data_IF_738086820557
#
_entry.id   IF_738086820557
#
_cell.length_a   1.000
_cell.length_b   1.000
_cell.length_c   1.000
_cell.angle_alpha   90.00
_cell.angle_beta   90.00
_cell.angle_gamma   90.00
#
_symmetry.space_group_name_H-M   'P 1'
#
loop_
_entity.id
_entity.type
_entity.pdbx_description
1 polymer ?
#
# COMPACT_ATOMS: atom_id res chain seq x y z
N UNK A 1 1.90 58.02 -11.88
CA UNK A 1 1.60 58.51 -10.73
C UNK A 1 1.19 57.38 -9.80
N UNK A 2 1.19 57.09 -8.71
CA UNK A 2 1.08 56.25 -7.85
C UNK A 2 0.74 55.06 -7.88
N UNK A 3 0.97 53.49 -7.50
CA UNK A 3 1.23 52.26 -6.64
C UNK A 3 -0.08 52.76 -5.60
N UNK A 4 -1.25 51.67 -5.62
CA UNK A 4 -1.03 51.09 -4.37
C UNK A 4 -2.37 50.05 -4.39
N UNK A 5 -2.35 48.37 -4.19
CA UNK A 5 -1.33 47.74 -3.10
C UNK A 5 -1.62 48.04 -1.87
N UNK A 6 -2.04 47.48 -1.27
CA UNK A 6 -1.95 47.00 0.29
C UNK A 6 -3.29 46.37 0.74
N UNK A 7 -3.23 45.42 1.54
CA UNK A 7 -2.27 45.01 2.35
C UNK A 7 -2.98 43.85 3.56
N UNK A 8 -2.67 42.86 4.19
CA UNK A 8 -2.73 42.44 5.38
C UNK A 8 -2.90 40.71 5.49
N UNK A 9 -2.08 39.93 5.82
CA UNK A 9 -0.86 40.18 6.57
C UNK A 9 -0.33 38.71 7.32
N UNK A 10 1.10 39.18 7.36
CA UNK A 10 1.89 37.17 7.39
C UNK A 10 1.69 37.93 8.79
N UNK A 11 1.89 36.21 9.02
CA UNK A 11 2.57 35.76 10.59
C UNK A 11 3.28 34.36 10.00
N UNK A 12 4.27 33.60 9.85
CA UNK A 12 5.20 33.99 10.97
C UNK A 12 5.02 33.53 12.16
N UNK A 13 5.90 32.52 12.39
CA UNK A 13 6.16 31.53 13.42
C UNK A 13 7.11 30.58 13.21
N UNK A 14 8.61 30.49 12.88
CA UNK A 14 9.67 30.62 13.49
C UNK A 14 9.16 29.00 14.55
N UNK A 15 10.29 28.45 13.67
CA UNK A 15 10.98 26.89 14.50
C UNK A 15 12.48 27.19 13.76
N UNK A 16 12.94 27.93 14.58
CA UNK A 16 14.77 27.93 15.49
C UNK A 16 15.27 26.19 15.80
N UNK A 17 15.74 25.77 14.83
CA UNK A 17 16.58 24.99 14.99
C UNK A 17 18.24 25.01 15.06
N UNK A 18 18.77 25.63 15.78
CA UNK A 18 20.22 25.54 15.99
C UNK A 18 21.09 24.38 14.92
N UNK A 19 21.45 24.75 14.15
CA UNK A 19 22.21 23.59 13.76
C UNK A 19 23.78 24.65 14.04
N UNK A 20 24.01 23.70 15.38
CA UNK A 20 25.67 24.39 15.45
C UNK A 20 26.88 23.88 14.53
N UNK A 21 27.26 24.87 13.47
CA UNK A 21 28.05 24.26 12.54
C UNK A 21 29.59 24.32 13.72
N UNK A 22 29.75 22.53 13.76
CA UNK A 22 31.34 22.31 14.30
C UNK A 22 31.94 22.89 13.52
N UNK A 23 32.33 23.82 13.25
CA UNK A 23 33.89 24.38 12.85
C UNK A 23 34.95 22.77 12.44
N UNK A 24 34.64 22.06 12.20
CA UNK A 24 36.25 21.47 11.92
C UNK A 24 37.13 22.15 11.17
N UNK A 25 38.08 22.97 11.69
CA UNK A 25 38.91 23.33 10.74
C UNK A 25 39.55 22.35 10.37
N UNK A 26 39.31 22.24 9.13
CA UNK A 26 39.58 21.33 8.15
C UNK A 26 41.45 22.22 7.52
N UNK A 27 42.56 21.79 8.59
CA UNK A 27 43.68 21.99 8.24
C UNK A 27 44.15 21.44 6.58
N UNK A 28 44.33 22.49 5.52
CA UNK A 28 44.16 22.24 3.90
C UNK A 28 45.84 21.23 4.42
N UNK A 29 45.86 20.10 4.18
CA UNK A 29 46.55 19.30 3.71
C UNK A 29 46.79 19.29 2.35
N UNK A 30 47.81 19.64 2.11
CA UNK A 30 48.21 19.89 0.70
C UNK A 30 48.21 18.35 -0.42
N UNK A 31 46.83 18.45 -1.17
CA UNK A 31 46.86 17.54 -2.98
C UNK A 31 47.53 16.57 -2.42
N UNK A 32 47.19 15.23 -1.57
CA UNK A 32 46.70 13.83 -1.46
C UNK A 32 46.20 13.66 -2.97
N UNK A 33 46.60 13.57 -4.39
CA UNK A 33 45.78 13.02 -5.58
C UNK A 33 45.24 11.72 -5.17
N UNK A 34 43.74 11.37 -4.83
CA UNK A 34 43.24 10.37 -4.82
C UNK A 34 43.54 9.77 -5.47
N UNK A 35 44.55 8.05 -5.78
CA UNK A 35 44.72 7.80 -7.10
C UNK A 35 43.04 6.87 -7.32
N UNK A 36 43.82 6.88 -8.73
CA UNK A 36 42.18 6.80 -10.04
C UNK A 36 41.63 5.22 -9.48
N UNK A 37 42.12 4.92 -8.72
CA UNK A 37 41.90 3.20 -8.14
C UNK A 37 41.16 3.57 -7.03
N UNK A 38 41.30 4.41 -6.34
CA UNK A 38 40.65 4.73 -4.79
C UNK A 38 39.02 5.35 -5.60
N UNK A 39 39.27 6.09 -6.97
CA UNK A 39 38.12 6.87 -6.98
C UNK A 39 36.92 5.90 -7.47
N UNK A 40 37.88 4.94 -8.73
CA UNK A 40 37.18 3.74 -9.56
C UNK A 40 36.11 2.63 -8.29
N UNK A 41 36.66 2.41 -7.60
CA UNK A 41 36.63 1.72 -5.88
C UNK A 41 35.07 2.31 -5.10
N UNK A 42 35.44 3.85 -5.25
CA UNK A 42 34.27 4.63 -4.75
C UNK A 42 33.00 4.35 -5.59
N UNK A 43 33.04 5.20 -7.02
CA UNK A 43 31.92 5.00 -7.82
C UNK A 43 31.57 3.50 -8.14
N UNK A 44 32.37 2.06 -8.02
CA UNK A 44 31.61 0.98 -7.66
C UNK A 44 30.81 0.39 -6.78
N UNK A 45 31.14 1.15 -5.49
CA UNK A 45 30.43 0.65 -4.26
C UNK A 45 29.11 1.42 -4.68
N UNK A 46 28.81 3.02 -5.04
CA UNK A 46 27.88 3.31 -5.29
C UNK A 46 26.91 3.38 -6.28
N UNK A 47 27.32 2.28 -7.47
CA UNK A 47 26.23 2.18 -8.09
C UNK A 47 26.64 0.89 -7.51
N UNK A 48 26.94 -0.74 -6.78
CA UNK A 48 26.27 -1.63 -5.89
C UNK A 48 25.15 -1.05 -5.31
N UNK A 49 24.97 0.06 -4.49
CA UNK A 49 24.75 0.49 -3.21
C UNK A 49 23.30 1.05 -4.15
N UNK A 50 23.54 1.64 -4.96
CA UNK A 50 22.38 2.09 -5.57
C UNK A 50 20.85 0.84 -6.44
N UNK A 51 21.80 -0.04 -7.00
CA UNK A 51 21.54 -0.93 -7.46
C UNK A 51 20.08 -2.28 -6.26
N UNK A 52 21.22 -2.27 -5.42
CA UNK A 52 20.49 -3.04 -4.08
C UNK A 52 19.14 -2.42 -3.60
N UNK A 53 19.36 -0.72 -3.54
CA UNK A 53 17.86 0.15 -3.15
C UNK A 53 16.74 0.00 -4.46
N UNK A 54 17.02 -0.30 -5.44
CA UNK A 54 16.13 -0.14 -6.85
C UNK A 54 15.96 -1.87 -6.50
N UNK A 55 16.41 -2.66 -6.17
CA UNK A 55 15.61 -4.15 -6.25
C UNK A 55 14.78 -4.04 -5.19
N UNK A 56 15.39 -3.54 -4.05
CA UNK A 56 13.94 -3.41 -2.56
C UNK A 56 12.90 -2.87 -2.95
N UNK A 57 12.97 -1.53 -4.11
CA UNK A 57 11.48 -1.19 -4.50
C UNK A 57 11.11 -1.90 -5.28
N UNK A 58 11.66 -2.47 -6.18
CA UNK A 58 10.49 -3.03 -7.45
C UNK A 58 9.91 -4.24 -6.70
N UNK A 59 10.63 -5.19 -6.03
CA UNK A 59 10.26 -5.66 -5.21
C UNK A 59 9.36 -5.36 -3.89
N UNK A 60 9.30 -3.88 -3.54
CA UNK A 60 8.03 -3.54 -2.65
C UNK A 60 6.81 -3.12 -3.53
N UNK A 61 6.88 -2.29 -4.02
CA UNK A 61 5.82 -2.43 -5.24
C UNK A 61 5.06 -3.68 -5.97
N UNK A 62 6.01 -3.91 -6.20
CA UNK A 62 5.34 -5.89 -6.67
C UNK A 62 4.67 -6.79 -5.92
N UNK A 63 5.13 -6.71 -4.64
CA UNK A 63 4.53 -7.34 -3.68
C UNK A 63 3.35 -6.99 -2.80
N UNK A 64 3.68 -5.49 -2.02
CA UNK A 64 1.98 -4.87 -2.02
C UNK A 64 1.39 -4.52 -2.70
N UNK A 65 1.06 -3.95 -4.22
CA UNK A 65 0.48 -4.27 -5.38
C UNK A 65 -0.34 -5.33 -5.41
N UNK A 66 -0.02 -6.34 -4.97
CA UNK A 66 -0.55 -7.93 -5.01
C UNK A 66 -0.96 -8.11 -4.08
N UNK A 67 -0.64 -7.92 -2.80
CA UNK A 67 -0.89 -7.76 -1.54
C UNK A 67 -2.64 -7.27 -1.25
N UNK A 68 -2.75 -6.10 -2.00
CA UNK A 68 -3.76 -5.00 -2.26
C UNK A 68 -4.99 -5.52 -2.65
N UNK A 69 -4.39 -6.36 -4.06
CA UNK A 69 -5.47 -7.06 -4.58
C UNK A 69 -6.03 -7.67 -4.26
N UNK A 70 -5.56 -8.97 -3.34
CA UNK A 70 -5.77 -10.09 -2.78
C UNK A 70 -6.76 -9.82 -1.29
N UNK A 71 -6.22 -8.78 -0.82
CA UNK A 71 -7.20 -7.95 0.25
C UNK A 71 -8.49 -7.86 -0.18
N UNK A 72 -8.72 -7.12 -1.10
CA UNK A 72 -9.98 -6.94 -1.65
C UNK A 72 -11.11 -7.42 -2.17
N UNK A 73 -10.04 -8.91 -2.95
CA UNK A 73 -11.21 -9.98 -2.88
C UNK A 73 -11.43 -10.55 -1.92
N UNK A 74 -10.86 -10.69 -1.00
CA UNK A 74 -11.24 -11.33 0.43
C UNK A 74 -12.28 -10.78 0.90
N UNK A 75 -12.13 -9.13 1.03
CA UNK A 75 -13.34 -8.31 1.57
C UNK A 75 -14.53 -8.46 0.39
N UNK A 76 -14.32 -8.74 -0.85
CA UNK A 76 -15.25 -8.91 -1.89
C UNK A 76 -16.35 -10.47 -1.21
N UNK A 77 -15.53 -10.94 -0.99
CA UNK A 77 -16.76 -12.25 -0.98
C UNK A 77 -16.97 -11.90 0.72
N UNK A 78 -16.63 -11.61 1.61
CA UNK A 78 -17.23 -11.17 2.85
C UNK A 78 -18.62 -10.40 2.76
N UNK A 79 -18.65 -9.63 1.67
CA UNK A 79 -19.84 -8.47 0.90
C UNK A 79 -20.79 -8.97 0.67
N UNK A 80 -20.46 -10.54 0.13
CA UNK A 80 -21.21 -11.06 -0.96
C UNK A 80 -21.79 -12.11 -0.11
N UNK A 81 -21.39 -12.41 0.88
CA UNK A 81 -21.66 -14.54 1.89
C UNK A 81 -22.82 -12.46 2.88
N UNK A 82 -22.65 -12.04 3.39
CA UNK A 82 -23.15 -10.96 4.16
C UNK A 82 -24.22 -10.92 3.01
N UNK A 83 -24.18 -9.94 2.08
CA UNK A 83 -25.79 -9.97 0.93
C UNK A 83 -26.44 -11.21 0.51
N UNK A 84 -25.58 -12.54 0.50
CA UNK A 84 -26.09 -13.22 0.04
C UNK A 84 -27.62 -13.50 -0.46
N UNK A 85 -28.73 -12.97 0.15
CA UNK A 85 -29.96 -12.81 -0.40
C UNK A 85 -30.30 -11.65 -0.68
N UNK A 86 -29.37 -10.63 -1.35
CA UNK A 86 -29.55 -9.21 -1.94
C UNK A 86 -28.39 -9.01 -2.64
N UNK A 87 -28.38 -9.77 -4.28
CA UNK A 87 -27.19 -9.82 -4.64
C UNK A 87 -27.62 -8.63 -5.68
N UNK A 88 -28.75 -7.53 -5.51
CA UNK A 88 -28.30 -5.95 -6.39
C UNK A 88 -28.06 -5.59 -5.33
N UNK A 89 -27.92 -5.61 -4.07
CA UNK A 89 -27.23 -4.56 -2.71
C UNK A 89 -25.96 -3.88 -3.36
N UNK A 90 -25.96 -2.36 -3.43
CA UNK A 90 -25.27 -1.57 -4.08
C UNK A 90 -23.99 -1.62 -3.74
N UNK A 91 -23.50 -2.11 -2.15
CA UNK A 91 -22.66 -2.68 -1.52
C UNK A 91 -21.39 -3.59 -1.88
N UNK A 92 -22.22 -4.65 -2.59
CA UNK A 92 -21.67 -5.72 -3.82
C UNK A 92 -20.86 -5.09 -4.89
N UNK A 93 -21.85 -4.09 -5.99
CA UNK A 93 -21.30 -3.31 -6.94
C UNK A 93 -20.23 -2.30 -6.21
N UNK A 94 -20.13 -1.81 -5.47
CA UNK A 94 -19.21 -1.19 -4.91
C UNK A 94 -17.40 -1.59 -4.63
N UNK A 95 -17.85 -2.84 -3.78
CA UNK A 95 -16.49 -3.72 -3.68
C UNK A 95 -15.71 -4.05 -5.01
N UNK A 96 -16.97 -4.43 -6.13
CA UNK A 96 -16.46 -4.87 -7.18
C UNK A 96 -15.68 -3.44 -8.09
N UNK A 97 -16.17 -2.47 -7.74
CA UNK A 97 -15.26 -1.09 -8.24
C UNK A 97 -14.45 -1.07 -8.02
N UNK A 98 -14.02 -1.40 -6.30
CA UNK A 98 -13.03 -1.25 -5.87
C UNK A 98 -11.86 -2.68 -6.27
N UNK A 99 -11.96 -3.04 -6.48
CA UNK A 99 -11.26 -4.40 -7.24
C UNK A 99 -11.25 -3.97 -8.52
N UNK A 100 -11.93 -3.55 -9.26
CA UNK A 100 -11.63 -2.91 -10.42
C UNK A 100 -10.71 -1.72 -11.00
N UNK A 101 -10.50 -0.67 -10.02
CA UNK A 101 -10.17 0.62 -9.81
C UNK A 101 -8.42 0.05 -9.17
N UNK A 102 -8.43 -1.47 -8.26
CA UNK A 102 -6.95 -2.26 -7.88
C UNK A 102 -6.54 -2.38 -9.29
N UNK A 103 -7.06 -2.97 -10.03
CA UNK A 103 -6.99 -3.51 -11.52
C UNK A 103 -5.87 -2.41 -12.05
N UNK A 104 -6.75 -1.38 -11.79
CA UNK A 104 -6.39 -0.09 -13.33
C UNK A 104 -4.93 0.07 -12.55
N UNK A 105 -4.91 0.48 -11.29
CA UNK A 105 -3.77 0.97 -10.40
C UNK A 105 -2.55 -0.20 -10.76
N UNK A 106 -2.62 -1.03 -10.04
CA UNK A 106 -2.35 -2.12 -10.87
C UNK A 106 -1.17 -1.93 -12.02
N UNK A 107 -2.11 -2.33 -13.23
CA UNK A 107 -1.68 -1.61 -14.55
C UNK A 107 -0.81 -1.00 -14.79
N UNK A 108 -1.25 0.29 -14.30
CA UNK A 108 -0.26 1.69 -13.61
C UNK A 108 1.02 1.18 -13.20
N UNK A 109 1.01 0.96 -12.20
CA UNK A 109 2.35 0.56 -11.46
C UNK A 109 3.06 0.03 -12.16
N UNK A 110 2.25 -1.61 -12.30
CA UNK A 110 3.28 -2.27 -13.41
C UNK A 110 3.80 -1.75 -14.62
N UNK A 111 3.35 -0.93 -15.67
CA UNK A 111 3.34 -0.13 -16.61
C UNK A 111 4.48 0.64 -16.06
N UNK A 112 4.39 1.74 -15.12
CA UNK A 112 5.54 2.77 -14.78
C UNK A 112 6.98 1.79 -13.85
N UNK A 113 7.35 0.98 -13.68
CA UNK A 113 7.95 0.09 -13.22
C UNK A 113 8.78 -0.13 -14.39
N UNK A 114 7.88 -0.47 -15.64
CA UNK A 114 8.79 -1.49 -16.87
C UNK A 114 9.27 -0.05 -17.27
N UNK A 115 8.76 1.06 -17.78
CA UNK A 115 9.10 2.17 -18.18
C UNK A 115 10.30 2.77 -17.61
N UNK A 116 10.23 2.58 -15.73
CA UNK A 116 11.13 3.68 -15.35
C UNK A 116 12.79 2.64 -15.16
N UNK A 117 12.35 1.44 -15.43
CA UNK A 117 13.41 0.66 -15.12
C UNK A 117 13.95 -0.01 -16.22
N UNK A 118 14.42 0.92 -17.71
CA UNK A 118 15.14 0.48 -18.38
C UNK A 118 16.40 -0.50 -18.54
N UNK A 119 17.42 -0.21 -17.76
CA UNK A 119 18.62 -0.97 -17.47
C UNK A 119 18.10 -2.00 -17.69
N UNK A 120 18.84 -3.30 -18.23
CA UNK A 120 18.68 -4.91 -17.80
C UNK A 120 19.32 -5.36 -16.55
N UNK A 121 19.38 -5.05 -15.88
CA UNK A 121 19.18 -5.74 -14.31
C UNK A 121 17.74 -5.42 -13.84
N UNK A 122 17.58 -4.30 -13.63
CA UNK A 122 16.06 -3.96 -13.41
C UNK A 122 14.74 -4.65 -13.92
N UNK A 123 15.22 -4.63 -14.97
CA UNK A 123 14.43 -5.57 -16.10
C UNK A 123 14.20 -6.95 -15.68
N UNK A 124 15.45 -7.20 -15.36
CA UNK A 124 15.65 -8.92 -14.92
C UNK A 124 15.33 -8.65 -13.94
N UNK A 125 15.29 -8.13 -12.76
CA UNK A 125 14.90 -8.53 -11.23
C UNK A 125 13.03 -7.86 -11.36
N UNK A 126 12.36 -6.68 -12.40
CA UNK A 126 10.98 -6.53 -12.52
C UNK A 126 10.25 -8.08 -12.56
N UNK A 127 11.01 -9.00 -13.88
CA UNK A 127 10.80 -10.19 -13.89
C UNK A 127 10.68 -11.11 -13.18
N UNK A 128 11.64 -11.30 -12.23
CA UNK A 128 11.85 -12.30 -11.66
C UNK A 128 10.80 -12.32 -10.48
N UNK A 129 10.66 -10.96 -9.82
CA UNK A 129 9.41 -10.86 -9.02
C UNK A 129 7.90 -10.85 -9.43
N UNK A 130 7.50 -10.75 -10.79
CA UNK A 130 6.49 -11.01 -11.20
C UNK A 130 6.72 -12.46 -11.57
N UNK A 131 7.63 -13.07 -11.92
CA UNK A 131 7.19 -14.79 -11.63
C UNK A 131 7.00 -15.35 -9.96
N UNK A 132 7.99 -14.99 -9.34
CA UNK A 132 7.96 -15.05 -8.08
C UNK A 132 6.16 -15.00 -7.52
N UNK A 133 5.47 -13.65 -8.05
CA UNK A 133 4.11 -13.22 -7.52
C UNK A 133 3.25 -14.70 -8.12
N UNK A 134 3.14 -14.79 -9.55
CA UNK A 134 2.43 -15.90 -10.05
C UNK A 134 2.94 -17.28 -9.50
N UNK A 135 3.88 -17.65 -9.05
CA UNK A 135 4.01 -19.02 -8.66
C UNK A 135 3.27 -18.75 -7.23
N UNK A 136 3.51 -17.86 -6.52
CA UNK A 136 2.54 -17.40 -4.97
C UNK A 136 1.25 -17.92 -5.52
N UNK A 137 0.60 -16.86 -6.29
CA UNK A 137 -0.58 -17.36 -6.72
C UNK A 137 -0.84 -18.81 -6.95
N UNK A 138 -0.13 -19.38 -7.31
CA UNK A 138 0.07 -21.11 -8.28
C UNK A 138 -0.13 -21.65 -6.58
N UNK A 139 1.05 -21.25 -5.54
CA UNK A 139 0.86 -22.14 -4.60
C UNK A 139 -0.29 -22.06 -3.78
N UNK A 140 -0.98 -20.86 -3.29
CA UNK A 140 -1.96 -20.48 -2.76
C UNK A 140 -3.36 -21.10 -3.84
N UNK A 141 -3.35 -21.43 -4.97
CA UNK A 141 -4.57 -22.27 -5.42
C UNK A 141 -4.04 -23.94 -5.34
N UNK A 142 -2.70 -24.12 -5.53
CA UNK A 142 -2.47 -25.56 -4.78
C UNK A 142 -2.51 -26.07 -3.45
N UNK A 143 -2.48 -25.11 -2.26
CA UNK A 143 -2.85 -25.03 -0.56
C UNK A 143 -4.07 -25.79 -0.79
N UNK A 144 -5.15 -26.28 -0.88
CA UNK A 144 -6.42 -27.74 -0.95
C UNK A 144 -7.24 -26.45 0.23
N UNK A 145 -7.44 -25.38 -0.45
CA UNK A 145 -8.92 -24.68 0.60
C UNK A 145 -9.16 -24.07 -0.76
N UNK A 146 -8.62 -23.58 -1.96
CA UNK A 146 -9.20 -22.52 -3.07
C UNK A 146 -10.18 -23.08 -3.68
N UNK A 147 -11.02 -23.69 -3.35
CA UNK A 147 -12.83 -23.84 -3.20
C UNK A 147 -13.04 -22.68 -2.76
N UNK A 148 -12.30 -22.08 -1.82
CA UNK A 148 -13.39 -20.98 -1.05
C UNK A 148 -13.39 -19.96 -2.26
N UNK A 149 -12.07 -19.40 -3.17
CA UNK A 149 -12.58 -18.19 -3.97
C UNK A 149 -13.50 -18.38 -5.22
N UNK A 150 -14.78 -17.77 -5.30
CA UNK A 150 -15.55 -18.26 -6.20
C UNK A 150 -15.41 -17.85 -7.67
N UNK A 151 -16.11 -17.97 -8.79
CA UNK A 151 -15.69 -17.59 -10.46
C UNK A 151 -15.32 -16.57 -10.57
N UNK A 152 -15.76 -15.23 -9.97
CA UNK A 152 -15.50 -14.04 -10.25
C UNK A 152 -14.50 -13.93 -9.47
N UNK A 153 -14.31 -14.10 -8.25
CA UNK A 153 -13.10 -13.35 -7.35
C UNK A 153 -12.11 -13.96 -8.45
N UNK A 154 -11.61 -15.84 -9.08
CA UNK A 154 -10.83 -15.91 -9.83
C UNK A 154 -10.41 -15.59 -11.01
N UNK A 155 -11.54 -14.98 -11.38
CA UNK A 155 -11.62 -14.10 -13.18
C UNK A 155 -10.91 -12.72 -12.44
N UNK A 156 -10.65 -11.91 -11.15
CA UNK A 156 -9.52 -10.67 -11.23
C UNK A 156 -8.12 -11.07 -11.05
N UNK A 157 -7.95 -12.53 -10.02
CA UNK A 157 -6.97 -12.74 -10.49
C UNK A 157 -5.96 -13.04 -11.89
N UNK A 158 -7.30 -13.31 -12.78
CA UNK A 158 -6.42 -14.03 -14.19
C UNK A 158 -6.55 -12.31 -14.29
N UNK A 159 -7.02 -11.67 -14.65
CA UNK A 159 -6.86 -10.21 -14.94
C UNK A 159 -5.87 -9.57 -14.84
N UNK A 160 -5.29 -10.02 -13.04
CA UNK A 160 -4.21 -9.21 -12.68
C UNK A 160 -2.92 -9.93 -12.89
N UNK A 161 -3.13 -11.31 -13.31
CA UNK A 161 -1.56 -11.97 -14.13
C UNK A 161 -1.88 -11.34 -15.36
N UNK A 162 -2.78 -11.46 -15.95
CA UNK A 162 -2.48 -10.96 -17.66
C UNK A 162 -1.84 -9.67 -17.78
N UNK A 163 -2.74 -9.04 -17.13
CA UNK A 163 -3.20 -7.38 -17.38
C UNK A 163 -1.52 -6.67 -16.76
N UNK A 164 -1.12 -7.03 -15.41
CA UNK A 164 0.07 -6.56 -14.68
C UNK A 164 1.38 -7.67 -14.53
N UNK A 165 1.19 -8.89 -14.27
CA UNK A 165 1.85 -9.80 -14.37
C UNK A 165 2.83 -9.73 -15.62
N UNK A 166 2.10 -9.36 -16.76
CA UNK A 166 2.50 -10.46 -18.17
C UNK A 166 3.93 -9.72 -18.60
N UNK A 167 4.51 -10.25 -19.11
CA UNK A 167 5.80 -9.90 -19.76
C UNK A 167 5.35 -7.87 -20.58
N UNK A 168 4.63 -8.03 -21.18
CA UNK A 168 3.89 -6.78 -21.51
C UNK A 168 2.62 -6.43 -21.04
N UNK A 169 3.14 -4.79 -20.06
CA UNK A 169 1.84 -3.78 -19.79
C UNK A 169 1.08 -3.82 -20.76
N UNK A 170 0.54 -4.03 -21.12
CA UNK A 170 -1.26 -3.29 -21.80
C UNK A 170 -1.79 -2.62 -21.39
N UNK A 171 -1.30 -1.11 -20.98
CA UNK A 171 -2.89 -0.33 -20.34
C UNK A 171 -4.04 -0.31 -20.84
N UNK A 172 -4.96 -1.26 -19.54
CA UNK A 172 -5.83 -1.50 -19.33
C UNK A 172 -6.86 -1.09 -18.72
N UNK A 173 -8.09 -0.19 -18.96
CA UNK A 173 -8.81 0.19 -18.27
C UNK A 173 -9.70 -0.93 -18.09
N UNK A 174 -10.21 -1.07 -16.63
CA UNK A 174 -11.76 -1.42 -15.97
C UNK A 174 -12.47 -0.25 -16.19
N UNK A 175 -13.31 -0.28 -16.51
CA UNK A 175 -14.69 -0.07 -16.52
C UNK A 175 -15.70 0.16 -15.47
N UNK A 176 -16.20 1.03 -14.27
CA UNK A 176 -17.01 0.72 -13.06
C UNK A 176 -18.44 1.02 -13.65
N UNK A 177 -19.02 -0.15 -12.52
CA UNK A 177 -19.94 -0.24 -12.78
C UNK A 177 -20.98 1.19 -12.24
N UNK A 178 -21.80 1.46 -12.34
CA UNK A 178 -22.60 2.45 -12.10
C UNK A 178 -23.73 1.92 -10.58
N UNK A 179 -23.14 2.69 -9.81
CA UNK A 179 -24.68 2.60 -8.41
C UNK A 179 -25.97 3.81 -8.53
N UNK A 180 -27.15 3.12 -8.22
CA UNK A 180 -28.07 3.99 -8.17
C UNK A 180 -27.91 4.91 -6.57
N UNK A 181 -26.84 5.80 -6.22
CA UNK A 181 -26.73 6.24 -5.13
C UNK A 181 -26.43 7.59 -5.56
N UNK A 182 -26.36 8.74 -5.30
CA UNK A 182 -26.40 10.19 -5.52
C UNK A 182 -24.42 10.25 -4.56
N UNK A 183 -23.48 10.60 -5.61
CA UNK A 183 -22.39 10.84 -4.72
C UNK A 183 -22.88 12.15 -4.05
N UNK A 184 -21.68 12.19 -2.80
CA UNK A 184 -21.45 13.08 -2.01
C UNK A 184 -20.13 12.99 -1.55
N UNK A 185 -19.56 14.52 -1.73
CA UNK A 185 -18.34 14.41 -1.14
C UNK A 185 -18.40 13.95 -0.25
N UNK A 186 -17.29 13.80 1.00
CA UNK A 186 -17.40 13.12 2.17
C UNK A 186 -15.90 13.76 2.59
N UNK A 187 -16.24 14.82 3.86
CA UNK A 187 -14.71 15.47 3.83
C UNK A 187 -14.14 14.34 4.89
N UNK A 188 -15.55 13.90 5.92
CA UNK A 188 -14.31 12.99 7.01
C UNK A 188 -13.49 11.59 6.47
N UNK A 189 -14.15 10.98 5.04
CA UNK A 189 -13.23 9.96 4.37
C UNK A 189 -11.91 10.94 4.12
N UNK A 190 -11.96 12.16 3.31
CA UNK A 190 -10.99 12.62 2.77
C UNK A 190 -9.87 12.94 3.66
N UNK A 191 -10.18 13.41 5.02
CA UNK A 191 -9.06 13.12 6.52
C UNK A 191 -8.44 12.16 6.89
N UNK A 192 -9.16 11.07 6.84
CA UNK A 192 -8.79 9.28 6.89
C UNK A 192 -7.84 9.09 6.37
N UNK A 193 -7.49 9.71 4.35
CA UNK A 193 -6.89 9.40 3.80
C UNK A 193 -5.39 10.16 3.57
N UNK A 194 -5.81 11.28 3.85
CA UNK A 194 -4.56 12.41 3.77
C UNK A 194 -3.46 11.82 4.38
N UNK A 195 -3.53 11.00 5.65
CA UNK A 195 -2.31 10.74 6.67
C UNK A 195 -2.01 9.25 6.00
N UNK A 196 -2.57 8.76 5.26
CA UNK A 196 -2.41 7.35 4.74
C UNK A 196 -1.62 7.54 3.46
N UNK A 197 -1.36 8.66 3.15
CA UNK A 197 -0.49 9.51 1.67
C UNK A 197 0.73 9.44 2.19
N UNK A 198 0.84 10.37 3.20
CA UNK A 198 2.29 10.74 4.34
C UNK A 198 2.69 8.96 5.17
N UNK A 199 2.01 7.98 5.51
CA UNK A 199 2.40 7.13 5.88
C UNK A 199 3.13 6.16 4.65
N UNK A 200 2.85 6.04 3.57
CA UNK A 200 3.42 5.74 2.39
C UNK A 200 4.84 6.13 2.00
N UNK A 201 4.82 7.83 1.99
CA UNK A 201 6.00 8.17 2.23
C UNK A 201 7.01 7.92 2.99
N UNK A 202 7.05 7.37 4.29
CA UNK A 202 7.61 7.09 5.06
C UNK A 202 7.96 5.75 5.12
N UNK A 203 6.78 4.89 4.66
CA UNK A 203 7.86 3.43 3.99
C UNK A 203 8.83 3.25 2.94
N UNK A 204 8.38 4.38 1.65
CA UNK A 204 9.21 4.26 0.87
C UNK A 204 10.73 4.87 1.48
N UNK A 205 10.77 6.20 1.99
CA UNK A 205 12.19 6.51 2.76
C UNK A 205 12.47 5.31 3.65
N UNK A 206 11.85 4.64 4.86
CA UNK A 206 12.59 3.82 4.82
C UNK A 206 13.02 2.35 4.52
N UNK A 207 12.73 2.44 3.19
CA UNK A 207 13.32 1.12 2.45
C UNK A 207 14.78 1.59 1.41
N UNK A 208 14.50 2.85 1.43
CA UNK A 208 15.79 3.36 0.84
C UNK A 208 16.50 3.40 1.52
N UNK A 209 16.68 3.55 2.88
CA UNK A 209 17.28 3.64 4.25
C UNK A 209 17.93 2.52 4.22
N UNK A 210 16.88 1.64 4.66
CA UNK A 210 17.30 0.15 4.90
C UNK A 210 18.10 -0.78 3.82
N UNK A 211 17.41 -0.63 2.07
CA UNK A 211 18.11 -1.07 1.28
C UNK A 211 17.27 -2.33 0.93
N UNK A 212 16.79 -3.04 1.42
CA UNK A 212 16.28 -3.86 1.79
C UNK A 212 14.41 -4.40 1.61
N UNK A 213 13.77 -5.16 1.41
CA UNK A 213 12.33 -5.94 1.52
C UNK A 213 12.39 -7.40 1.67
N UNK A 214 11.23 -7.23 2.78
CA UNK A 214 11.24 -8.69 2.85
C UNK A 214 9.82 -9.06 2.32
N UNK A 215 10.33 -9.94 1.48
CA UNK A 215 9.25 -10.66 0.46
C UNK A 215 8.04 -11.89 1.68
N UNK A 216 6.97 -11.19 1.38
CA UNK A 216 6.19 -12.26 2.06
C UNK A 216 6.23 -13.41 1.59
N UNK A 217 5.85 -14.27 2.53
CA UNK A 217 5.66 -15.80 1.57
C UNK A 217 4.29 -15.87 1.59
N UNK A 218 3.71 -16.92 1.07
CA UNK A 218 2.20 -16.91 0.62
C UNK A 218 1.44 -17.49 1.67
N UNK A 219 1.63 -17.71 2.73
CA UNK A 219 0.91 -18.07 4.46
C UNK A 219 0.98 -16.80 4.61
N UNK A 220 1.84 -15.81 4.72
CA UNK A 220 1.64 -14.07 5.30
C UNK A 220 0.87 -13.46 4.28
N UNK A 221 0.47 -13.37 3.29
CA UNK A 221 -0.34 -12.71 2.18
C UNK A 221 -1.87 -13.41 2.89
N UNK A 222 -1.60 -14.85 2.49
CA UNK A 222 -3.04 -15.12 3.09
C UNK A 222 -3.57 -14.80 4.59
N UNK A 223 -2.87 -14.94 5.53
CA UNK A 223 -3.45 -14.54 6.70
C UNK A 223 -3.22 -13.05 6.69
N UNK A 224 -2.77 -11.93 5.99
CA UNK A 224 -3.13 -10.45 6.05
C UNK A 224 -4.36 -10.29 4.98
N UNK A 225 -4.59 -11.11 4.14
CA UNK A 225 -6.10 -11.41 3.56
C UNK A 225 -6.96 -11.53 4.52
N UNK A 226 -7.20 -12.71 5.24
CA UNK A 226 -8.00 -13.43 5.99
C UNK A 226 -8.11 -12.03 7.30
N UNK A 227 -7.37 -11.36 7.73
CA UNK A 227 -7.55 -10.04 8.58
C UNK A 227 -8.19 -9.29 7.87
N UNK A 228 -7.93 -8.64 6.67
CA UNK A 228 -8.37 -7.62 6.49
C UNK A 228 -9.86 -8.22 5.76
N UNK A 229 -10.09 -9.65 5.61
CA UNK A 229 -11.66 -10.21 5.70
C UNK A 229 -12.53 -10.13 6.44
N UNK A 230 -12.08 -9.78 7.70
CA UNK A 230 -12.28 -10.36 9.17
C UNK A 230 -12.90 -8.89 9.43
N UNK A 231 -12.17 -8.07 9.61
CA UNK A 231 -12.09 -6.24 9.44
C UNK A 231 -13.69 -5.74 8.54
N UNK A 232 -13.55 -6.38 7.22
CA UNK A 232 -14.84 -5.76 6.54
C UNK A 232 -16.01 -6.99 7.00
N UNK A 233 -16.02 -7.69 7.42
CA UNK A 233 -17.34 -8.50 8.36
C UNK A 233 -17.63 -7.75 9.53
N UNK A 234 -17.12 -7.18 10.30
CA UNK A 234 -17.21 -6.54 11.30
C UNK A 234 -17.57 -5.16 11.17
N UNK A 235 -17.11 -4.48 9.58
CA UNK A 235 -17.82 -3.07 9.59
C UNK A 235 -19.01 -3.40 9.02
N UNK A 236 -19.28 -4.72 8.11
CA UNK A 236 -20.23 -4.88 7.58
C UNK A 236 -21.67 -5.15 8.99
N UNK A 237 -21.42 -5.85 9.94
CA UNK A 237 -22.35 -5.83 10.94
C UNK A 237 -22.68 -5.18 11.86
N UNK A 238 -21.56 -3.49 11.89
CA UNK A 238 -21.91 -2.59 12.64
C UNK A 238 -22.93 -1.87 11.71
N UNK A 239 -22.43 -1.44 10.47
CA UNK A 239 -22.89 -0.64 9.83
C UNK A 239 -24.48 -1.32 8.66
N UNK A 240 -24.76 -2.74 8.81
CA UNK A 240 -25.84 -3.48 8.24
C UNK A 240 -26.32 -4.80 8.83
N UNK A 241 -26.90 -4.85 10.55
CA UNK A 241 -26.80 -5.69 10.64
C UNK A 241 -28.19 -6.71 10.61
N UNK A 242 -27.32 -8.43 10.31
CA UNK A 242 -28.58 -9.26 9.47
C UNK A 242 -30.16 -9.11 9.89
N UNK A 243 -30.34 -8.37 11.26
CA UNK A 243 -31.81 -7.95 11.61
C UNK A 243 -32.53 -7.47 11.34
N UNK A 244 -31.75 -5.98 10.49
CA UNK A 244 -32.59 -5.04 10.21
C UNK A 244 -33.21 -4.94 8.80
N UNK A 245 -33.89 -5.86 8.57
CA UNK A 245 -34.67 -5.99 6.87
C UNK A 245 -35.60 -4.71 6.85
N UNK A 246 -35.80 -3.77 7.35
CA UNK A 246 -36.42 -2.38 6.94
C UNK A 246 -35.02 -1.63 6.00
N UNK A 247 -34.48 -1.83 5.00
CA UNK A 247 -33.60 -1.14 4.23
C UNK A 247 -34.45 0.12 3.84
N UNK A 248 -34.69 0.82 4.58
CA UNK A 248 -34.68 2.62 4.11
C UNK A 248 -33.44 3.31 3.57
N UNK A 249 -33.36 3.14 2.78
CA UNK A 249 -31.96 4.24 2.24
C UNK A 249 -31.58 5.39 3.21
N UNK A 250 -30.59 5.42 3.39
CA UNK A 250 -30.30 5.93 4.59
C UNK A 250 -30.74 7.71 4.33
N UNK A 251 -31.67 7.99 4.67
CA UNK A 251 -32.46 9.78 4.50
C UNK A 251 -31.81 10.43 5.61
N UNK A 252 -30.40 10.80 5.34
CA UNK A 252 -30.34 11.97 6.01
C UNK A 252 -30.71 11.74 7.40
N UNK A 253 -29.81 10.45 8.02
CA UNK A 253 -29.13 10.85 9.59
C UNK A 253 -28.80 11.73 9.67
N UNK A 254 -28.90 12.76 10.30
CA UNK A 254 -28.29 13.95 10.79
C UNK A 254 -27.17 13.84 11.70
N UNK A 255 -26.06 14.57 11.39
CA UNK A 255 -24.33 14.42 11.74
C UNK A 255 -24.16 14.69 13.56
N UNK A 256 -24.98 14.43 13.94
CA UNK A 256 -24.67 14.62 15.45
C UNK A 256 -24.63 13.41 16.25
N UNK A 257 -23.78 13.07 16.79
CA UNK A 257 -23.17 11.50 17.78
C UNK A 257 -23.10 10.67 16.47
N UNK A 258 -21.33 10.88 15.76
CA UNK A 258 -20.26 9.99 15.99
C UNK A 258 -19.92 10.36 16.86
N UNK A 259 -19.96 9.90 18.00
CA UNK A 259 -19.29 10.31 19.30
C UNK A 259 -17.74 9.64 19.27
N UNK A 260 -16.77 10.79 19.54
CA UNK A 260 -15.55 11.06 19.61
C UNK A 260 -14.75 9.76 19.72
N UNK A 261 -15.45 9.23 20.80
CA UNK A 261 -14.42 7.74 21.74
C UNK A 261 -14.23 6.96 20.77
N UNK A 262 -15.29 5.97 20.20
CA UNK A 262 -15.04 5.20 19.03
C UNK A 262 -14.29 5.87 17.74
N UNK A 263 -13.98 6.44 17.28
CA UNK A 263 -12.94 7.11 16.43
C UNK A 263 -11.36 7.10 17.31
N UNK A 264 -11.28 7.35 18.00
CA UNK A 264 -9.72 7.02 18.73
C UNK A 264 -9.55 5.52 18.88
N UNK A 265 -9.86 4.50 19.20
CA UNK A 265 -10.05 2.89 19.73
C UNK A 265 -9.95 2.35 17.94
N UNK A 266 -10.77 2.98 17.29
CA UNK A 266 -10.93 2.64 16.04
C UNK A 266 -9.25 3.65 14.90
N UNK A 267 -9.26 4.01 15.06
CA UNK A 267 -7.93 5.25 15.06
C UNK A 267 -6.52 4.10 15.76
N UNK A 268 -6.53 3.68 16.90
CA UNK A 268 -5.57 3.23 17.14
C UNK A 268 -5.81 1.48 16.71
N UNK A 269 -6.58 0.89 16.22
CA UNK A 269 -6.75 -0.38 15.37
C UNK A 269 -6.41 -0.26 14.14
N UNK A 270 -6.26 1.03 13.54
CA UNK A 270 -6.13 1.20 12.02
C UNK A 270 -4.18 1.37 12.18
N UNK A 271 -3.71 2.27 12.89
CA UNK A 271 -2.06 2.53 13.21
C UNK A 271 -2.01 1.00 13.62
N UNK A 272 -2.49 0.88 14.67
CA UNK A 272 -1.84 -0.92 15.09
C UNK A 272 -1.99 -2.09 14.44
N UNK A 273 -2.78 -2.06 13.26
CA UNK A 273 -2.90 -2.87 12.10
C UNK A 273 -2.40 -2.08 10.90
N UNK A 274 -1.66 -1.19 10.74
CA UNK A 274 -0.24 -0.78 10.21
C UNK A 274 0.60 -1.14 10.45
N UNK A 275 1.10 -0.61 12.46
CA UNK A 275 2.08 -0.87 12.60
C UNK A 275 2.37 -2.59 12.98
N UNK A 276 1.72 -3.34 13.69
CA UNK A 276 1.53 -4.88 14.16
C UNK A 276 1.39 -5.70 13.18
N UNK A 277 1.51 -5.18 11.58
CA UNK A 277 1.53 -5.97 10.40
C UNK A 277 3.49 -5.42 10.15
N UNK A 278 3.83 -5.04 10.71
CA UNK A 278 5.20 -4.77 10.59
C UNK A 278 6.34 -5.16 11.88
N UNK A 279 5.31 -5.47 12.99
CA UNK A 279 6.43 -6.07 14.26
C UNK A 279 6.39 -7.01 15.11
N UNK A 280 6.09 -8.39 14.09
CA UNK A 280 6.35 -9.62 13.90
C UNK A 280 7.75 -10.21 13.73
N UNK A 281 8.60 -9.51 13.71
CA UNK A 281 10.20 -9.89 13.15
C UNK A 281 11.09 -9.16 13.73
N UNK A 282 11.20 -9.22 15.46
CA UNK A 282 11.47 -9.22 15.80
C UNK A 282 12.16 -8.98 17.38
N UNK A 283 12.33 -10.37 18.11
CA UNK A 283 12.91 -10.88 19.47
C UNK A 283 12.42 -12.43 19.80
N UNK A 284 14.14 -12.78 19.53
CA UNK A 284 14.09 -14.40 20.61
C UNK A 284 15.67 -14.68 20.52
N UNK A 285 16.36 -14.09 20.56
CA UNK A 285 18.08 -14.39 20.66
C UNK A 285 18.12 -13.58 22.33
N UNK A 286 17.27 -14.72 23.34
CA UNK A 286 18.14 -14.45 24.86
C UNK A 286 19.16 -15.92 24.80
N UNK A 287 20.73 -15.31 25.04
CA UNK A 287 21.47 -15.87 24.82
C UNK A 287 21.49 -16.46 26.58
N UNK A 288 21.30 -17.87 27.14
CA UNK A 288 21.60 -18.54 28.09
C UNK A 288 23.00 -18.70 28.02
N UNK A 289 23.60 -17.85 28.52
CA UNK A 289 24.96 -18.15 29.14
C UNK A 289 24.39 -17.87 30.77
N UNK A 290 24.52 -19.69 31.17
CA UNK A 290 24.70 -20.21 32.29
C UNK A 290 26.13 -20.63 32.84
N UNK A 291 26.91 -20.92 33.45
CA UNK A 291 27.75 -21.68 33.75
C UNK A 291 28.10 -23.32 33.98
#
# INVERSE_FOLDING_TARGET
MHYQQDAISNYIYSGEYHQKYNQIQVYRQPNQRMQPEQQQQMELQQLKQKNIEQEALIQYYVYEDFQNLINLIYSYQAVKKHFKNHPGHPAIILSKNKIKLQLNISNSIHSDLYQTNKNSQDQTILKVQKQNVKSIIKKMGNDIQMNDLDKESQAYLEQYIKYSLGDYVELKQFELEKTNWDYNFNQGVLDKVLPQISYVDEQIRSLRQRKCYNIPTAQQIKLKAKEYERLTESKLLINYPQNSYNYRSPQRQDNQKFSQENAKQQFKQFTNISQSLIFSSGSRTQKQQQY
#
